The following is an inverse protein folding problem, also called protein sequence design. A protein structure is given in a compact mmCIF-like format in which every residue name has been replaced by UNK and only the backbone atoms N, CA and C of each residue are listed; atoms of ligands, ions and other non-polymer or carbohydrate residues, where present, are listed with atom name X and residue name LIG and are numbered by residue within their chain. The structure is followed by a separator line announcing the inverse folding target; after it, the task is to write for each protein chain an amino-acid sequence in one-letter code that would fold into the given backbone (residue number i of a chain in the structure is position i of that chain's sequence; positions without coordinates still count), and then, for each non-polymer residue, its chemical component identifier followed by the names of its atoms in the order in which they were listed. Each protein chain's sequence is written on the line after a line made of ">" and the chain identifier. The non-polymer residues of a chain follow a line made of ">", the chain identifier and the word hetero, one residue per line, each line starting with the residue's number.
data_IF_728118009708
#
_entry.id   IF_728118009708
#
_cell.length_a   1.000
_cell.length_b   1.000
_cell.length_c   1.000
_cell.angle_alpha   90.00
_cell.angle_beta   90.00
_cell.angle_gamma   90.00
#
_symmetry.space_group_name_H-M   'P 1'
#
loop_
_entity.id
_entity.type
_entity.pdbx_description
1 polymer ?
#
# COMPACT_ATOMS: atom_id res chain seq x y z
N UNK A 1 -3.67 -6.56 22.67
CA UNK A 1 -4.53 -5.42 21.21
C UNK A 1 -4.39 -5.94 20.10
N UNK A 2 -4.88 -6.88 19.52
CA UNK A 2 -5.50 -7.41 18.69
C UNK A 2 -4.75 -6.78 17.49
N UNK A 3 -4.04 -6.46 16.79
CA UNK A 3 -3.61 -6.22 15.06
C UNK A 3 -3.97 -6.65 14.20
N UNK A 4 -5.38 -6.51 13.62
CA UNK A 4 -6.04 -7.17 12.36
C UNK A 4 -6.02 -6.09 11.69
N UNK A 5 -5.02 -6.71 10.40
CA UNK A 5 -4.84 -6.09 9.33
C UNK A 5 -5.48 -6.60 7.98
N UNK A 6 -6.45 -6.04 7.94
CA UNK A 6 -7.90 -6.57 6.61
C UNK A 6 -7.14 -5.83 5.48
N UNK A 7 -7.64 -6.90 4.28
CA UNK A 7 -7.79 -6.25 2.91
C UNK A 7 -8.73 -5.26 2.70
N UNK A 8 -8.35 -3.81 2.14
CA UNK A 8 -8.90 -2.84 1.77
C UNK A 8 -9.60 -2.75 0.84
N UNK A 9 -10.64 -2.96 0.04
CA UNK A 9 -10.87 -2.46 -1.26
C UNK A 9 -12.19 -1.12 -1.26
N UNK A 10 -12.01 -0.48 -2.43
CA UNK A 10 -13.14 0.20 -2.11
C UNK A 10 -14.59 -0.02 -2.93
N UNK A 11 -15.63 0.43 -2.47
CA UNK A 11 -16.90 -0.05 -2.19
C UNK A 11 -17.53 0.18 -3.43
N UNK A 12 -16.64 0.91 -4.37
CA UNK A 12 -17.62 1.36 -5.50
C UNK A 12 -16.09 1.57 -6.76
N UNK A 13 -16.20 1.10 -7.69
CA UNK A 13 -15.04 0.97 -8.69
C UNK A 13 -14.44 2.20 -9.01
N UNK A 14 -15.11 3.67 -8.77
CA UNK A 14 -14.04 4.61 -8.27
C UNK A 14 -14.87 5.31 -7.36
N UNK A 15 -14.22 6.05 -6.58
CA UNK A 15 -14.31 6.73 -5.66
C UNK A 15 -13.37 8.17 -5.03
N UNK A 16 -13.68 9.11 -5.74
CA UNK A 16 -13.05 10.68 -5.32
C UNK A 16 -14.33 11.47 -4.32
N UNK A 17 -13.07 12.49 -3.64
CA UNK A 17 -13.80 13.15 -2.26
C UNK A 17 -13.11 14.05 -1.98
N UNK A 18 -13.40 15.11 -2.74
CA UNK A 18 -12.90 16.53 -2.91
C UNK A 18 -12.23 16.95 -1.74
N UNK A 19 -12.81 16.35 -0.63
CA UNK A 19 -12.18 16.50 1.01
C UNK A 19 -12.35 15.78 1.65
N UNK A 20 -11.58 14.89 2.43
CA UNK A 20 -11.52 13.80 3.57
C UNK A 20 -11.05 14.76 4.75
N UNK A 21 -11.64 14.48 6.17
CA UNK A 21 -11.28 14.81 7.06
C UNK A 21 -10.67 13.41 7.85
N UNK A 22 -10.07 13.73 8.99
CA UNK A 22 -9.46 13.02 10.17
C UNK A 22 -10.27 11.60 10.50
N UNK A 23 -11.98 11.84 10.25
CA UNK A 23 -12.64 10.75 10.70
C UNK A 23 -12.47 9.46 9.50
N UNK A 24 -12.41 9.81 8.78
CA UNK A 24 -11.96 8.66 7.37
C UNK A 24 -10.36 7.93 7.70
N UNK A 25 -9.90 9.17 7.93
CA UNK A 25 -8.47 8.43 8.32
C UNK A 25 -7.90 7.89 9.42
N UNK A 26 -9.13 7.64 10.58
CA UNK A 26 -8.91 7.10 11.52
C UNK A 26 -9.70 5.91 10.90
N UNK A 27 -10.49 5.13 10.17
CA UNK A 27 -10.56 3.77 9.49
C UNK A 27 -9.21 3.24 9.31
N UNK A 28 -8.15 3.82 8.82
CA UNK A 28 -6.77 3.38 8.54
C UNK A 28 -5.60 3.31 9.72
N UNK A 29 -6.40 3.81 11.15
CA UNK A 29 -5.87 3.33 12.12
C UNK A 29 -4.49 1.97 11.95
N UNK A 30 -5.31 1.36 11.59
CA UNK A 30 -4.46 -0.09 11.46
C UNK A 30 -4.06 -0.24 10.25
N UNK A 31 -2.99 -0.98 10.14
CA UNK A 31 -2.28 -1.46 8.95
C UNK A 31 -3.23 -2.20 8.42
N UNK A 32 -3.25 -1.72 7.24
CA UNK A 32 -4.34 -2.45 5.92
C UNK A 32 -3.40 -2.37 4.56
N UNK A 33 -3.75 -3.49 3.83
CA UNK A 33 -3.04 -3.78 2.68
C UNK A 33 -4.52 -3.46 1.64
N UNK A 34 -3.71 -2.57 1.06
CA UNK A 34 -4.85 -1.94 -0.48
C UNK A 34 -4.96 -2.94 -1.54
N UNK A 35 -6.13 -3.30 -1.98
CA UNK A 35 -6.11 -3.68 -2.95
C UNK A 35 -6.90 -2.72 -4.56
N UNK A 36 -6.89 -1.81 -3.67
CA UNK A 36 -7.38 -0.28 -4.69
C UNK A 36 -6.04 0.17 -5.36
N UNK A 37 -6.09 0.99 -6.11
CA UNK A 37 -4.77 2.15 -6.48
C UNK A 37 -6.22 3.64 -6.01
N UNK A 38 -5.23 4.33 -4.56
CA UNK A 38 -5.72 5.28 -4.50
C UNK A 38 -3.86 6.63 -4.83
N UNK A 39 -5.17 7.58 -5.04
CA UNK A 39 -4.29 9.12 -5.80
C UNK A 39 -4.88 10.06 -4.58
N UNK A 40 -4.18 10.72 -3.48
CA UNK A 40 -4.47 11.46 -2.85
C UNK A 40 -3.26 12.65 -2.79
N UNK A 41 -3.65 13.84 -2.55
CA UNK A 41 -3.24 15.11 -2.06
C UNK A 41 -3.61 15.76 -0.98
N UNK A 42 -2.05 15.99 -0.23
CA UNK A 42 -2.61 16.94 1.85
C UNK A 42 -3.12 18.00 0.52
N UNK A 43 -4.27 18.33 1.39
CA UNK A 43 -4.41 19.89 0.95
C UNK A 43 -4.32 21.09 2.37
N UNK A 44 -4.26 20.69 3.21
CA UNK A 44 -4.33 20.86 4.70
C UNK A 44 -3.49 20.69 5.63
N UNK A 45 -2.60 21.07 6.32
CA UNK A 45 -1.98 20.22 7.54
C UNK A 45 -0.66 19.49 7.30
N UNK A 46 -0.53 18.98 8.45
CA UNK A 46 1.06 17.70 8.21
C UNK A 46 0.60 16.22 8.72
N UNK A 47 0.74 15.20 8.45
CA UNK A 47 0.75 14.32 9.04
C UNK A 47 2.06 13.64 8.42
N UNK A 48 1.96 12.30 9.56
CA UNK A 48 2.59 11.19 9.27
C UNK A 48 2.11 9.91 9.23
N UNK A 49 2.45 9.17 8.09
CA UNK A 49 2.21 8.26 7.57
C UNK A 49 2.92 6.65 7.00
N UNK A 50 2.46 5.58 7.55
CA UNK A 50 3.54 4.59 6.91
C UNK A 50 3.28 4.01 6.07
N UNK A 51 3.97 3.96 4.42
CA UNK A 51 3.57 3.08 3.69
C UNK A 51 4.95 2.00 3.59
N UNK A 52 4.20 0.68 3.09
CA UNK A 52 5.09 -0.46 3.13
C UNK A 52 6.13 -0.39 4.17
N UNK A 53 5.83 0.00 5.78
CA UNK A 53 6.77 -0.09 6.77
C UNK A 53 7.29 1.41 7.09
N UNK A 54 7.69 1.67 5.95
CA UNK A 54 8.67 2.78 6.17
C UNK A 54 7.81 4.41 6.47
N UNK A 55 8.06 5.25 7.43
CA UNK A 55 7.44 6.27 7.77
C UNK A 55 7.92 7.64 6.64
N UNK A 56 7.06 7.68 6.39
CA UNK A 56 6.96 9.69 5.70
C UNK A 56 5.86 10.47 6.40
N UNK A 57 6.70 11.76 5.91
CA UNK A 57 5.74 12.54 6.37
C UNK A 57 5.24 13.56 5.17
N UNK A 58 3.93 13.82 5.69
CA UNK A 58 2.96 14.40 4.28
C UNK A 58 3.03 15.85 4.47
N UNK A 59 2.93 16.68 3.91
CA UNK A 59 2.56 18.22 3.72
C UNK A 59 1.62 18.90 2.73
N UNK A 60 1.19 20.26 2.30
CA UNK A 60 0.03 20.37 1.83
C UNK A 60 0.80 20.77 0.13
N UNK A 61 -0.07 19.95 -1.05
CA UNK A 61 0.60 19.84 -1.93
C UNK A 61 1.61 18.29 -2.84
N UNK A 62 1.40 17.82 -1.17
CA UNK A 62 2.19 16.58 -1.31
C UNK A 62 0.83 15.59 -2.15
N UNK A 63 1.40 14.67 -3.52
CA UNK A 63 0.60 13.73 -3.85
C UNK A 63 1.27 12.19 -2.71
N UNK A 64 -0.19 11.47 -2.92
CA UNK A 64 0.62 10.37 -2.25
C UNK A 64 -0.06 9.37 -3.45
N UNK A 65 0.99 8.21 -3.82
CA UNK A 65 0.19 7.53 -4.55
C UNK A 65 0.55 5.74 -3.91
N UNK A 66 -0.73 5.48 -3.51
CA UNK A 66 -0.80 3.85 -3.50
C UNK A 66 -1.03 2.74 -4.22
N UNK A 67 -0.24 1.95 -5.01
CA UNK A 67 -0.52 0.84 -5.79
C UNK A 67 -1.32 -0.39 -4.55
N UNK A 68 -2.07 -1.31 -5.69
CA UNK A 68 -2.44 -2.53 -5.16
C UNK A 68 -1.26 -3.20 -4.55
N UNK A 69 -1.78 -3.54 -2.73
CA UNK A 69 -0.39 -4.34 -2.17
C UNK A 69 0.03 -3.66 -1.26
N UNK A 70 0.21 -2.62 -1.21
CA UNK A 70 0.50 -1.42 -0.77
C UNK A 70 0.10 -1.56 0.59
N UNK A 71 0.82 -1.60 1.50
CA UNK A 71 0.48 -1.64 2.94
C UNK A 71 0.69 -0.22 3.34
N UNK A 72 -0.58 0.05 4.37
CA UNK A 72 -1.16 1.56 4.83
C UNK A 72 -1.47 1.72 6.20
N UNK A 73 -0.79 2.44 6.85
CA UNK A 73 -0.94 3.17 8.52
C UNK A 73 -0.93 4.34 8.75
N UNK A 74 -1.94 5.01 9.25
CA UNK A 74 -1.54 6.09 9.78
C UNK A 74 -1.78 6.42 11.00
N UNK A 75 -0.29 6.69 11.54
CA UNK A 75 -0.08 6.68 12.96
C UNK A 75 -0.68 7.60 14.13
N UNK A 76 -0.51 8.81 13.63
CA UNK A 76 -0.81 10.09 14.56
C UNK A 76 -2.14 10.41 14.30
N UNK A 77 -2.83 11.28 15.17
CA UNK A 77 -4.15 11.89 15.07
C UNK A 77 -3.38 13.28 14.48
N UNK A 78 -3.36 13.62 13.01
CA UNK A 78 -3.32 14.72 12.48
C UNK A 78 -4.29 15.79 12.63
N UNK A 79 -3.44 16.81 13.44
CA UNK A 79 -4.32 17.62 14.05
C UNK A 79 -4.91 18.39 12.71
N UNK A 80 -5.85 18.83 12.39
CA UNK A 80 -5.93 20.05 11.25
C UNK A 80 -5.79 19.31 9.48
N UNK A 81 -6.00 18.12 9.57
CA UNK A 81 -5.23 17.58 7.96
C UNK A 81 -6.92 17.34 7.19
N UNK A 82 -6.88 17.60 6.00
CA UNK A 82 -7.29 17.78 5.04
C UNK A 82 -6.71 17.12 3.33
N UNK A 83 -7.45 15.75 3.26
CA UNK A 83 -7.11 15.10 2.03
C UNK A 83 -8.37 15.40 0.93
N UNK A 84 -7.42 15.67 -0.75
CA UNK A 84 -8.58 14.75 -1.73
C UNK A 84 -7.86 14.11 -2.02
N UNK A 85 -8.52 12.94 -2.68
CA UNK A 85 -8.54 11.76 -3.44
C UNK A 85 -9.54 11.51 -4.26
N UNK A 86 -8.75 10.55 -5.42
CA UNK A 86 -9.65 9.51 -6.31
C UNK A 86 -8.91 8.03 -5.89
N UNK A 87 -9.60 7.44 -6.13
CA UNK A 87 -9.70 5.84 -6.01
C UNK A 87 -10.29 5.24 -6.83
N UNK A 88 -9.44 3.58 -7.08
CA UNK A 88 -9.73 2.82 -8.02
C UNK A 88 -9.66 1.34 -7.38
N UNK A 89 -11.06 0.55 -7.62
CA UNK A 89 -11.23 -0.78 -7.12
C UNK A 89 -10.05 -1.24 -7.63
N UNK A 90 -9.85 -2.76 -7.01
CA UNK A 90 -9.27 -4.05 -7.51
C UNK A 90 -10.34 -4.04 -8.95
N UNK A 91 -11.50 -4.72 -9.05
CA UNK A 91 -11.98 -4.56 -9.92
C UNK A 91 -11.79 -4.19 -11.18
N UNK A 92 -11.70 -2.15 -11.20
CA UNK A 92 -11.47 -1.40 -12.10
C UNK A 92 -10.06 -2.11 -12.64
N UNK A 93 -9.26 -1.92 -11.59
CA UNK A 93 -8.01 -1.96 -12.00
C UNK A 93 -7.61 -3.56 -12.76
N UNK A 94 -8.57 -4.03 -12.59
CA UNK A 94 -8.58 -5.89 -13.11
C UNK A 94 -8.33 -5.44 -14.76
N UNK A 95 -9.03 -4.77 -15.23
CA UNK A 95 -9.14 -4.32 -16.72
C UNK A 95 -7.83 -4.09 -17.12
N UNK A 96 -7.00 -2.91 -16.46
CA UNK A 96 -6.14 -2.30 -17.11
C UNK A 96 -4.56 -2.90 -16.71
N UNK A 97 -3.57 -2.71 -17.65
CA UNK A 97 -2.17 -3.59 -17.44
C UNK A 97 -1.91 -2.66 -16.32
N UNK A 98 -1.93 -2.26 -15.36
CA UNK A 98 -1.02 -0.83 -14.80
C UNK A 98 0.56 -1.17 -15.15
N UNK A 99 1.37 -2.40 -15.30
CA UNK A 99 2.95 -2.65 -15.72
C UNK A 99 2.90 -1.66 -17.17
N UNK A 100 2.50 -2.04 -17.89
CA UNK A 100 2.43 -1.20 -19.30
C UNK A 100 1.88 0.34 -19.52
N UNK A 101 0.65 0.23 -18.65
CA UNK A 101 0.29 1.67 -18.37
C UNK A 101 1.61 2.77 -17.87
N UNK A 102 1.90 2.52 -16.34
CA UNK A 102 2.78 3.22 -15.68
C UNK A 102 3.94 3.47 -16.44
N UNK A 103 4.60 2.06 -17.11
CA UNK A 103 6.03 1.80 -17.83
C UNK A 103 6.97 2.37 -16.60
N UNK A 104 8.34 2.78 -16.74
CA UNK A 104 9.24 3.20 -16.59
C UNK A 104 9.14 4.14 -15.32
N UNK A 105 7.87 4.33 -14.71
CA UNK A 105 7.80 5.25 -13.65
C UNK A 105 7.31 4.27 -12.60
N UNK A 106 6.94 3.23 -12.90
CA UNK A 106 6.77 1.86 -11.81
C UNK A 106 7.46 1.71 -10.43
N UNK A 107 8.99 1.47 -10.60
CA UNK A 107 9.78 1.49 -9.79
C UNK A 107 9.82 2.56 -9.27
N UNK A 108 9.59 3.70 -9.98
CA UNK A 108 9.91 5.55 -8.87
C UNK A 108 8.73 5.48 -7.92
N UNK A 109 7.40 4.98 -8.18
CA UNK A 109 6.27 5.17 -7.72
C UNK A 109 6.51 4.18 -6.31
N UNK A 110 6.89 3.24 -6.51
CA UNK A 110 7.31 2.14 -5.07
C UNK A 110 8.06 3.20 -4.14
N UNK A 111 9.58 3.58 -4.93
CA UNK A 111 10.51 3.54 -4.36
C UNK A 111 10.25 5.36 -3.41
N UNK A 112 9.55 6.00 -3.99
CA UNK A 112 8.72 6.92 -3.63
C UNK A 112 7.15 7.82 -4.41
N UNK A 113 6.35 7.05 -2.66
CA UNK A 113 4.94 6.93 -2.82
C UNK A 113 4.34 8.76 -2.68
N UNK A 114 5.32 9.11 -2.23
CA UNK A 114 4.80 10.65 -1.95
C UNK A 114 6.14 11.57 -2.33
N UNK A 115 5.44 12.17 -3.16
CA UNK A 115 6.08 13.86 -4.35
C UNK A 115 5.54 14.75 -4.41
N UNK A 116 6.32 15.80 -3.79
CA UNK A 116 5.74 17.22 -3.83
C UNK A 116 5.55 17.86 -5.03
N UNK A 117 4.16 18.34 -5.07
CA UNK A 117 3.47 19.02 -6.12
C UNK A 117 3.68 20.27 -6.34
N UNK A 118 4.28 21.30 -7.44
CA UNK A 118 3.86 22.61 -7.65
C UNK A 118 2.53 22.91 -7.61
N UNK A 119 2.25 24.06 -7.08
CA UNK A 119 0.75 24.53 -6.63
C UNK A 119 -0.19 24.23 -8.02
N UNK A 120 0.46 24.78 -9.21
CA UNK A 120 -0.39 24.56 -10.49
C UNK A 120 -0.48 23.12 -10.78
N UNK A 121 0.27 21.99 -10.66
CA UNK A 121 -0.15 21.00 -10.75
C UNK A 121 -0.79 20.29 -9.93
N UNK A 122 -0.91 20.68 -8.42
CA UNK A 122 -1.50 19.86 -7.22
C UNK A 122 -3.15 20.67 -7.60
N UNK A 123 -3.55 21.67 -7.92
CA UNK A 123 -4.75 22.41 -8.60
C UNK A 123 -5.06 21.36 -9.92
N UNK A 124 -4.66 21.52 -10.49
CA UNK A 124 -5.13 20.54 -11.46
C UNK A 124 -5.17 19.35 -10.90
N UNK A 125 -4.68 18.52 -10.35
CA UNK A 125 -5.47 17.05 -9.67
C UNK A 125 -6.45 17.11 -9.07
N UNK A 126 -6.25 18.79 -7.72
CA UNK A 126 -7.36 18.74 -7.11
C UNK A 126 -9.07 18.13 -8.06
N UNK A 127 -9.10 19.44 -9.24
CA UNK A 127 -10.11 19.79 -9.97
C UNK A 127 -10.64 18.78 -11.03
N UNK A 128 -9.25 17.87 -10.72
CA UNK A 128 -9.58 16.86 -11.88
C UNK A 128 -10.57 15.65 -10.70
N UNK A 129 -9.70 15.34 -9.63
CA UNK A 129 -10.55 14.40 -8.56
C UNK A 129 -12.34 14.69 -8.24
N UNK A 130 -12.09 16.67 -7.61
CA UNK A 130 -13.41 16.83 -7.92
C UNK A 130 -14.42 16.80 -9.20
N UNK A 131 -13.75 16.70 -10.68
CA UNK A 131 -14.97 16.38 -11.37
C UNK A 131 -15.05 14.50 -11.28
N UNK A 132 -14.23 13.38 -10.89
CA UNK A 132 -14.41 12.16 -10.73
C UNK A 132 -15.29 12.03 -9.67
N UNK A 133 -15.43 13.20 -8.15
CA UNK A 133 -16.18 12.94 -7.19
C UNK A 133 -17.86 13.49 -7.43
N UNK A 134 -17.87 14.26 -8.51
CA UNK A 134 -18.73 14.36 -9.13
C UNK A 134 -19.76 13.44 -9.91
N UNK A 135 -18.85 12.94 -10.39
CA UNK A 135 -19.44 12.05 -11.95
C UNK A 135 -19.59 10.81 -11.24
N UNK A 136 -19.10 10.05 -9.85
CA UNK A 136 -19.36 8.83 -9.03
C UNK A 136 -20.61 9.35 -8.19
N UNK A 137 -20.50 10.65 -7.71
CA UNK A 137 -22.35 10.78 -6.38
C UNK A 137 -23.11 10.86 -7.00
N UNK A 138 -23.04 11.47 -8.72
CA UNK A 138 -24.28 11.88 -9.58
C UNK A 138 -25.64 10.38 -9.70
N UNK A 139 -26.28 10.20 -8.93
CA UNK A 139 -27.50 9.17 -9.59
C UNK A 139 -27.97 9.10 -11.25
N UNK A 140 -28.18 10.61 -11.88
CA UNK A 140 -28.62 10.41 -12.63
C UNK A 140 -27.34 10.54 -14.03
N UNK A 141 -25.87 10.62 -13.21
CA UNK A 141 -24.32 10.35 -14.34
C UNK A 141 -24.24 9.23 -13.65
N UNK A 142 -24.01 8.05 -14.28
CA UNK A 142 -23.82 6.90 -14.13
C UNK A 142 -23.00 6.19 -14.49
N UNK A 143 -21.47 6.37 -13.71
CA UNK A 143 -20.43 5.69 -14.26
C UNK A 143 -20.11 4.88 -15.02
N UNK A 144 -20.05 4.52 -16.23
CA UNK A 144 -19.83 3.01 -16.42
C UNK A 144 -17.98 2.55 -16.40
N UNK A 145 -17.87 1.36 -16.59
CA UNK A 145 -16.60 0.54 -16.33
C UNK A 145 -15.96 0.98 -17.54
N UNK A 146 -16.20 1.67 -18.42
CA UNK A 146 -15.50 2.12 -19.98
C UNK A 146 -15.00 3.69 -19.24
N UNK A 147 -16.08 4.52 -18.65
CA UNK A 147 -15.24 5.61 -18.43
C UNK A 147 -14.47 5.78 -16.93
N UNK A 148 -14.75 5.13 -16.08
CA UNK A 148 -13.45 4.55 -14.60
C UNK A 148 -12.50 3.97 -15.64
N UNK A 149 -12.23 3.18 -16.40
CA UNK A 149 -10.56 2.43 -16.65
C UNK A 149 -10.58 3.93 -17.79
N UNK A 150 -10.60 5.07 -18.42
CA UNK A 150 -10.52 5.98 -18.99
C UNK A 150 -9.63 6.52 -18.35
N UNK A 151 -10.78 7.02 -17.22
CA UNK A 151 -10.42 7.82 -15.69
C UNK A 151 -9.33 7.38 -15.56
N UNK A 152 -9.22 6.36 -14.85
CA UNK A 152 -7.89 5.75 -14.36
C UNK A 152 -7.02 5.93 -15.19
N UNK A 153 -6.79 5.56 -16.36
CA UNK A 153 -5.11 5.43 -17.25
C UNK A 153 -5.29 6.91 -17.26
N UNK A 154 -6.09 8.28 -17.19
CA UNK A 154 -5.90 9.65 -17.51
C UNK A 154 -4.59 10.02 -16.13
N UNK A 155 -5.26 9.82 -14.86
CA UNK A 155 -4.34 9.65 -13.60
C UNK A 155 -2.58 9.29 -13.96
N UNK A 156 -3.25 7.65 -14.27
CA UNK A 156 -1.82 7.35 -14.10
C UNK A 156 -0.86 7.84 -15.23
N UNK A 157 -1.27 7.98 -16.60
CA UNK A 157 -0.63 8.95 -17.46
C UNK A 157 0.19 10.69 -17.18
N UNK A 158 -0.98 10.96 -16.15
CA UNK A 158 -0.62 12.38 -15.67
C UNK A 158 0.74 11.84 -14.69
N UNK A 159 0.38 10.78 -13.96
CA UNK A 159 1.75 10.72 -12.43
C UNK A 159 2.36 10.09 -13.17
N UNK A 160 2.82 9.27 -14.19
CA UNK A 160 4.03 9.05 -15.20
C UNK A 160 4.53 10.32 -15.79
N UNK A 161 4.16 10.90 -16.03
CA UNK A 161 4.61 12.74 -16.49
C UNK A 161 5.14 13.35 -15.44
N UNK A 162 4.44 13.52 -14.06
CA UNK A 162 5.30 14.23 -12.96
C UNK A 162 6.13 13.33 -12.72
N UNK A 163 6.52 11.66 -12.13
CA UNK A 163 7.35 11.01 -11.66
C UNK A 163 8.51 11.14 -13.24
N UNK A 164 8.35 11.29 -14.27
CA UNK A 164 9.52 11.65 -15.36
C UNK A 164 10.15 12.73 -15.08
N UNK A 165 9.19 13.92 -14.41
CA UNK A 165 10.39 14.77 -14.77
C UNK A 165 10.35 15.35 -13.21
N UNK A 166 10.17 14.43 -12.18
CA UNK A 166 10.78 14.78 -10.67
C UNK A 166 11.96 14.16 -10.53
N UNK A 167 13.41 15.31 -10.77
CA UNK A 167 14.15 14.80 -10.05
C UNK A 167 14.22 14.94 -8.54
N UNK A 168 13.49 13.90 -7.74
CA UNK A 168 13.85 14.23 -6.48
C UNK A 168 15.46 14.03 -5.63
N UNK A 169 15.53 15.21 -4.96
CA UNK A 169 16.97 15.22 -3.91
C UNK A 169 17.31 13.80 -3.92
N UNK A 170 18.43 13.63 -4.44
CA UNK A 170 19.06 12.62 -4.76
C UNK A 170 19.86 11.73 -3.24
N UNK A 171 19.10 12.58 -2.03
CA UNK A 171 19.88 12.47 -1.18
C UNK A 171 18.49 11.29 -0.68
N UNK A 172 18.67 10.32 -1.44
CA UNK A 172 17.74 9.06 -1.37
C UNK A 172 18.69 8.42 -0.59
N UNK A 173 17.90 8.20 1.07
CA UNK A 173 19.33 7.65 2.01
C UNK A 173 19.45 6.00 1.95
N UNK A 174 20.42 5.60 0.90
CA UNK A 174 20.80 4.38 0.89
C UNK A 174 20.20 2.87 1.36
N UNK A 175 19.78 3.25 2.57
CA UNK A 175 19.23 2.26 3.78
C UNK A 175 17.45 2.28 3.31
N UNK A 176 17.17 3.57 3.45
CA UNK A 176 15.36 3.78 3.23
C UNK A 176 15.49 3.35 1.91
N UNK A 177 16.32 3.14 0.55
CA UNK A 177 16.89 2.19 -0.85
C UNK A 177 16.36 1.05 -0.73
N UNK A 178 17.63 0.44 0.37
CA UNK A 178 17.53 -1.34 0.73
C UNK A 178 16.56 -1.27 1.23
N UNK A 179 15.82 -1.25 2.07
CA UNK A 179 14.88 -1.56 2.96
C UNK A 179 13.65 -1.65 1.82
N UNK A 180 13.23 -0.45 1.02
CA UNK A 180 12.29 -0.62 -0.19
C UNK A 180 12.44 -1.87 -0.96
N UNK A 181 13.45 -1.86 -1.61
CA UNK A 181 13.52 -2.79 -2.83
C UNK A 181 13.81 -4.40 -1.84
N UNK A 182 14.31 -4.62 -0.50
CA UNK A 182 13.91 -5.80 0.14
C UNK A 182 12.46 -6.31 0.58
N UNK A 183 11.54 -4.95 0.79
CA UNK A 183 9.92 -5.07 0.77
C UNK A 183 8.89 -5.26 -0.23
N UNK A 184 10.02 -4.96 -1.31
CA UNK A 184 9.36 -5.52 -2.78
C UNK A 184 9.90 -6.69 -3.08
N UNK A 185 11.09 -7.48 -2.75
CA UNK A 185 11.18 -8.84 -3.14
C UNK A 185 10.80 -9.61 -2.21
N UNK A 186 10.46 -9.25 -0.94
CA UNK A 186 9.42 -10.36 0.26
C UNK A 186 8.33 -10.48 -0.35
N UNK A 187 7.76 -9.16 -0.88
CA UNK A 187 6.35 -9.37 -1.55
C UNK A 187 6.14 -9.88 -2.89
N UNK A 188 6.83 -10.16 -3.38
CA UNK A 188 7.56 -11.28 -4.67
C UNK A 188 7.72 -12.61 -4.34
N UNK A 189 8.38 -12.99 -3.27
CA UNK A 189 8.82 -13.88 -2.40
C UNK A 189 9.09 -14.88 -1.55
N UNK A 190 7.75 -14.04 -0.70
CA UNK A 190 7.50 -14.71 0.90
C UNK A 190 6.66 -16.03 1.11
N UNK A 191 6.15 -16.12 -0.02
CA UNK A 191 5.16 -17.88 -0.21
C UNK A 191 6.75 -19.03 0.26
N UNK A 192 7.68 -18.79 -0.96
CA UNK A 192 8.66 -19.85 -1.38
C UNK A 192 9.85 -19.47 -0.49
N UNK A 193 9.91 -18.35 -0.06
CA UNK A 193 11.66 -17.65 0.46
C UNK A 193 11.42 -17.10 1.79
N UNK A 194 11.62 -17.58 2.89
CA UNK A 194 11.62 -17.45 4.44
C UNK A 194 12.60 -16.87 5.19
N UNK A 195 13.79 -17.19 4.21
CA UNK A 195 15.70 -17.20 4.77
C UNK A 195 16.14 -15.47 4.38
N UNK A 196 16.37 -14.80 5.72
CA UNK A 196 17.23 -13.51 4.90
C UNK A 196 17.93 -13.49 4.43
N UNK A 197 18.83 -14.09 4.32
CA UNK A 197 19.85 -14.84 3.26
C UNK A 197 20.13 -14.60 2.33
N UNK A 198 18.27 -14.94 1.32
CA UNK A 198 17.72 -14.95 0.35
C UNK A 198 18.09 -14.04 -0.63
N UNK A 199 17.56 -12.75 0.18
CA UNK A 199 17.19 -11.30 -0.11
C UNK A 199 18.58 -10.64 0.38
N UNK A 200 19.63 -11.29 0.95
CA UNK A 200 20.86 -9.98 0.90
C UNK A 200 21.35 -10.53 -0.61
N UNK A 201 21.62 -11.67 -0.81
CA UNK A 201 22.25 -12.21 -1.89
C UNK A 201 21.43 -11.47 -3.51
N UNK A 202 19.87 -11.24 -3.20
CA UNK A 202 19.52 -10.71 -4.26
C UNK A 202 19.50 -9.21 -4.04
N UNK A 203 20.12 -9.33 -2.96
CA UNK A 203 20.78 -7.47 -3.23
C UNK A 203 21.83 -7.02 -3.53
N UNK A 204 22.53 -8.03 -3.72
CA UNK A 204 23.83 -8.20 -3.64
C UNK A 204 24.65 -7.10 -2.68
N UNK A 205 24.56 -7.95 -1.52
CA UNK A 205 24.83 -7.14 -0.11
C UNK A 205 25.02 -8.54 0.82
N UNK A 206 25.69 -8.10 2.18
CA UNK A 206 26.25 -9.07 3.12
C UNK A 206 24.52 -9.48 4.03
N UNK A 207 24.66 -9.93 4.80
CA UNK A 207 23.80 -10.20 5.51
C UNK A 207 23.59 -9.65 6.40
N UNK A 208 24.59 -9.54 7.17
CA UNK A 208 25.09 -8.31 8.20
C UNK A 208 24.62 -6.85 8.22
N UNK A 209 24.55 -6.11 6.77
CA UNK A 209 24.83 -4.93 6.25
C UNK A 209 23.28 -5.01 6.18
N UNK A 210 22.32 -6.18 5.32
CA UNK A 210 21.17 -5.93 5.26
C UNK A 210 20.49 -5.92 6.64
N UNK A 211 20.70 -7.15 7.96
CA UNK A 211 20.08 -6.63 8.95
C UNK A 211 20.04 -5.41 9.54
N UNK A 212 21.93 -4.66 9.74
CA UNK A 212 22.01 -3.37 10.23
C UNK A 212 20.69 -2.52 9.93
N UNK A 213 21.21 -2.43 8.48
CA UNK A 213 20.16 -1.30 7.80
C UNK A 213 18.63 -1.17 7.92
N UNK A 214 18.06 -2.46 7.67
CA UNK A 214 16.79 -2.67 8.42
C UNK A 214 16.86 -2.62 9.54
N UNK A 215 16.91 -3.00 10.77
CA UNK A 215 17.21 -2.94 12.04
C UNK A 215 16.51 -1.28 12.34
N UNK A 216 17.81 -0.37 11.77
CA UNK A 216 18.03 0.99 11.79
C UNK A 216 16.65 1.37 11.43
N UNK A 217 16.39 0.74 9.69
CA UNK A 217 15.25 1.99 8.83
C UNK A 217 13.69 1.54 9.89
N UNK A 218 13.58 0.43 10.36
CA UNK A 218 12.75 -0.15 10.64
C UNK A 218 11.99 -0.40 11.82
N UNK A 219 13.03 -0.45 12.96
CA UNK A 219 12.92 -0.64 14.09
C UNK A 219 12.69 -2.40 14.34
N UNK A 220 12.91 -3.24 13.02
CA UNK A 220 12.40 -4.17 13.15
C UNK A 220 13.32 -5.67 12.46
N UNK A 221 13.26 -7.26 12.72
CA UNK A 221 14.14 -7.56 11.90
C UNK A 221 13.61 -8.04 10.44
N UNK A 222 14.37 -8.49 10.21
CA UNK A 222 14.38 -9.09 8.59
C UNK A 222 13.80 -10.08 8.30
N UNK A 223 13.44 -11.15 9.11
CA UNK A 223 12.43 -11.96 9.58
C UNK A 223 11.63 -11.46 10.16
N UNK A 224 11.24 -10.29 10.53
CA UNK A 224 10.15 -9.72 11.30
C UNK A 224 9.27 -9.36 10.15
N UNK A 225 9.44 -8.96 9.07
CA UNK A 225 9.57 -8.38 8.40
C UNK A 225 8.65 -9.30 7.76
N UNK A 226 9.63 -10.41 6.33
CA UNK A 226 9.02 -11.26 5.95
C UNK A 226 8.13 -12.11 6.85
N UNK A 227 7.74 -11.86 8.09
CA UNK A 227 6.48 -12.78 9.28
C UNK A 227 5.46 -12.24 9.09
N UNK A 228 5.84 -10.53 8.86
CA UNK A 228 4.85 -9.75 8.70
C UNK A 228 3.84 -9.82 7.66
N UNK A 229 4.31 -9.81 7.01
CA UNK A 229 4.05 -10.25 5.13
C UNK A 229 3.12 -11.05 5.13
N UNK A 230 3.12 -12.60 5.63
CA UNK A 230 2.70 -13.83 5.62
C UNK A 230 1.80 -13.63 6.37
N UNK A 231 1.71 -12.91 7.87
CA UNK A 231 0.91 -12.88 8.79
C UNK A 231 -0.71 -11.70 7.84
N UNK A 232 0.08 -10.99 6.87
CA UNK A 232 -0.88 -9.93 6.60
C UNK A 232 -2.03 -10.78 5.55
N UNK A 233 -1.09 -11.88 4.44
CA UNK A 233 -2.20 -12.37 3.48
C UNK A 233 -2.58 -13.54 4.45
N UNK A 234 -2.30 -14.34 4.94
CA UNK A 234 -2.77 -15.08 6.06
C UNK A 234 -4.03 -15.01 7.04
N UNK A 235 -4.01 -13.72 7.47
CA UNK A 235 -5.38 -12.80 7.82
C UNK A 235 -6.65 -12.13 6.66
N UNK A 236 -5.75 -12.07 5.43
CA UNK A 236 -6.56 -11.85 4.39
C UNK A 236 -7.60 -12.71 3.83
N UNK A 237 -6.42 -14.42 3.54
CA UNK A 237 -7.62 -15.71 3.17
C UNK A 237 -8.23 -16.01 4.35
N UNK A 238 -7.75 -15.99 6.01
CA UNK A 238 -8.80 -16.32 6.86
C UNK A 238 -10.13 -15.19 6.47
N UNK A 239 -10.27 -13.97 6.40
CA UNK A 239 -11.18 -13.19 6.70
C UNK A 239 -12.12 -13.06 5.21
N UNK A 240 -11.30 -13.16 4.50
CA UNK A 240 -11.96 -13.09 2.62
C UNK A 240 -11.75 -14.45 2.01
N UNK A 241 -11.97 -15.38 2.64
CA UNK A 241 -12.06 -16.53 1.76
C UNK A 241 -13.20 -17.79 2.52
N UNK A 242 -13.55 -18.73 1.58
CA UNK A 242 -14.12 -19.74 2.78
C UNK A 242 -13.04 -20.90 2.70
N UNK A 243 -12.08 -20.87 2.38
CA UNK A 243 -10.42 -21.73 2.22
C UNK A 243 -10.13 -22.29 3.75
N UNK A 244 -10.58 -23.42 3.79
CA UNK A 244 -9.92 -24.33 5.48
C UNK A 244 -8.77 -23.79 5.71
N UNK A 245 -8.06 -23.97 7.41
CA UNK A 245 -7.16 -23.20 7.49
C UNK A 245 -5.99 -24.27 7.08
N UNK A 246 -5.86 -25.93 6.68
CA UNK A 246 -5.41 -26.81 5.78
C UNK A 246 -4.87 -26.12 4.71
N UNK A 247 -5.84 -25.46 3.44
CA UNK A 247 -5.93 -24.95 2.11
C UNK A 247 -5.37 -23.56 2.49
N UNK A 248 -5.36 -22.67 3.60
CA UNK A 248 -4.60 -21.74 3.75
C UNK A 248 -2.96 -21.48 3.96
N UNK A 249 -2.86 -22.81 5.05
CA UNK A 249 -1.29 -23.43 5.37
C UNK A 249 -0.65 -23.59 3.88
N UNK A 250 -1.20 -24.24 2.81
CA UNK A 250 -0.69 -24.69 1.90
C UNK A 250 -0.50 -23.67 0.83
N UNK A 251 -1.61 -22.85 0.39
CA UNK A 251 -1.31 -21.59 0.10
C UNK A 251 -0.25 -20.94 0.29
N UNK A 252 0.29 -20.95 1.53
CA UNK A 252 1.23 -20.04 1.98
C UNK A 252 2.35 -20.90 2.08
N UNK A 253 2.39 -21.74 1.58
CA UNK A 253 4.01 -23.41 1.64
C UNK A 253 4.34 -23.23 3.01
N UNK A 254 3.47 -23.62 3.83
CA UNK A 254 3.59 -23.88 5.01
C UNK A 254 3.87 -25.94 5.11
N UNK A 255 4.65 -26.38 5.30
CA UNK A 255 4.60 -28.00 5.43
C UNK A 255 4.14 -28.94 6.00
N UNK A 256 2.78 -27.83 6.72
CA UNK A 256 1.82 -28.64 7.77
C UNK A 256 0.78 -27.50 8.00
N UNK A 257 -0.39 -27.93 8.25
CA UNK A 257 -0.82 -26.82 9.05
C UNK A 257 -0.90 -26.46 10.09
N UNK A 258 -0.14 -27.48 11.48
CA UNK A 258 0.71 -27.08 12.55
C UNK A 258 1.34 -26.29 12.64
N UNK A 259 2.54 -26.47 11.70
CA UNK A 259 3.16 -25.18 11.40
C UNK A 259 2.69 -23.90 11.48
N UNK A 260 1.82 -23.76 9.99
CA UNK A 260 0.96 -22.37 10.25
C UNK A 260 0.33 -22.30 11.59
N UNK A 261 -0.59 -22.78 12.20
CA UNK A 261 -1.29 -22.64 13.22
C UNK A 261 -0.35 -21.86 14.47
N UNK A 262 1.39 -22.56 14.50
CA UNK A 262 2.10 -22.05 15.68
C UNK A 262 2.61 -20.78 15.08
N UNK A 263 2.76 -20.63 13.71
CA UNK A 263 3.59 -19.68 13.37
C UNK A 263 2.25 -18.27 13.39
N UNK A 264 1.50 -18.93 13.08
CA UNK A 264 0.51 -17.38 13.10
C UNK A 264 0.02 -17.09 14.89
N UNK A 265 -0.28 -18.21 15.52
CA UNK A 265 -0.42 -17.55 17.01
C UNK A 265 0.46 -17.34 17.72
N UNK A 266 2.33 -17.23 17.15
CA UNK A 266 3.27 -16.73 17.66
C UNK A 266 3.34 -15.58 17.38
N UNK A 267 2.53 -15.05 16.22
CA UNK A 267 3.04 -13.87 15.83
C UNK A 267 1.38 -12.73 15.93
N UNK A 268 0.39 -13.49 15.85
CA UNK A 268 -0.85 -13.04 16.03
C UNK A 268 -1.55 -12.93 17.64
N UNK A 269 -1.00 -14.00 18.35
CA UNK A 269 -1.63 -14.36 19.67
C UNK A 269 -2.46 -15.22 19.86
N UNK A 270 -3.27 -15.21 18.74
CA UNK A 270 -4.54 -16.02 19.19
C UNK A 270 -4.18 -17.31 17.67
N UNK A 271 -4.96 -18.38 17.74
CA UNK A 271 -4.98 -19.53 16.29
C UNK A 271 -5.99 -18.51 15.29
N UNK A 272 -5.81 -19.55 14.44
CA UNK A 272 -5.96 -19.14 12.79
C UNK A 272 -7.72 -19.08 13.31
N UNK A 273 -8.09 -19.94 13.52
CA UNK A 273 -9.56 -20.65 13.50
C UNK A 273 -10.35 -19.30 14.73
N UNK A 274 -9.50 -18.97 15.80
CA UNK A 274 -10.35 -18.05 16.68
C UNK A 274 -10.35 -16.89 16.12
N UNK A 275 -9.26 -16.92 15.29
CA UNK A 275 -8.92 -15.31 14.52
C UNK A 275 -10.29 -15.25 13.50
N UNK A 276 -10.34 -16.41 12.46
CA UNK A 276 -11.07 -16.45 11.29
C UNK A 276 -13.01 -15.73 12.26
N UNK A 277 -13.37 -16.52 13.62
CA UNK A 277 -14.83 -16.32 13.95
C UNK A 277 -14.59 -15.27 14.58
N UNK A 278 -13.28 -14.25 15.33
CA UNK A 278 -13.72 -12.76 15.53
C UNK A 278 -13.80 -12.38 15.21
#
# INVERSE_FOLDING_TARGET
>A
MKMEVPQVDLPLEVLAWPKVTEDILNIYKQSCRLQACIFAICTEGTMKVSINLLEYEVHPNDLITLLPGTIIQFREKAEKVSLCFAGFSAKCIGHINLLTTIGNAYPKLIEQPIIPLSENIADYLKEYFALLSHASCDESFKMDSKLADLSLQTILTSIQLMYRNYSGNNHSNRKKEICRKLIQLITEHYKDQRCAQFYADQLGISLQHLSTTVKQVTGKSVLDTIAYIVIIDAKAQLKGTDMTIQEIAYSLNFPNPSFFCKFFRRHVGMSPLEFRNS
#
